data_IF_515188781661
#
_entry.id   IF_515188781661
#
_cell.length_a   1.000
_cell.length_b   1.000
_cell.length_c   1.000
_cell.angle_alpha   90.00
_cell.angle_beta   90.00
_cell.angle_gamma   90.00
#
_symmetry.space_group_name_H-M   'P 1'
#
loop_
_entity.id
_entity.type
_entity.pdbx_description
1 polymer ?
#
# COMPACT_ATOMS: atom_id res chain seq x y z
N UNK A 1 9.82 -12.72 10.14
CA UNK A 1 11.56 -11.86 9.95
C UNK A 1 10.60 -10.97 10.44
N UNK A 2 11.40 -9.17 10.87
CA UNK A 2 10.47 -8.61 11.49
C UNK A 2 10.49 -7.45 10.28
N UNK A 3 9.45 -6.80 10.34
CA UNK A 3 8.84 -5.56 9.33
C UNK A 3 10.17 -4.86 8.95
N UNK A 4 10.59 -4.01 8.14
CA UNK A 4 11.56 -3.06 8.05
C UNK A 4 11.44 -1.76 7.59
N UNK A 5 11.15 -0.75 8.26
CA UNK A 5 10.62 0.92 7.74
C UNK A 5 11.96 1.24 6.69
N UNK A 6 11.23 1.88 5.71
CA UNK A 6 12.24 2.49 4.76
C UNK A 6 11.59 3.85 4.45
N UNK A 7 12.73 4.76 3.60
CA UNK A 7 11.51 5.91 3.12
C UNK A 7 12.61 6.09 1.68
N UNK A 8 11.84 6.67 0.98
CA UNK A 8 12.12 6.72 -0.67
C UNK A 8 11.87 7.99 -1.16
N UNK A 9 12.92 8.70 -1.54
CA UNK A 9 12.08 9.79 -2.47
C UNK A 9 11.46 9.47 -3.87
N UNK A 10 10.25 9.33 -4.07
CA UNK A 10 9.36 9.30 -5.18
C UNK A 10 9.23 10.74 -6.15
N UNK A 11 10.39 11.01 -7.02
CA UNK A 11 10.55 11.75 -7.69
C UNK A 11 9.33 12.53 -8.71
N UNK A 12 8.97 11.35 -9.41
CA UNK A 12 8.04 11.80 -10.17
C UNK A 12 6.10 12.35 -9.32
N UNK A 13 6.26 11.98 -8.45
CA UNK A 13 5.25 12.49 -7.35
C UNK A 13 5.67 13.06 -6.60
N UNK A 14 6.86 13.89 -6.58
CA UNK A 14 7.39 14.80 -5.48
C UNK A 14 7.40 14.70 -4.46
N UNK A 15 7.13 13.09 -3.62
CA UNK A 15 6.72 12.80 -2.73
C UNK A 15 7.75 11.86 -2.07
N UNK A 16 7.47 11.78 -0.57
CA UNK A 16 7.99 10.48 0.06
C UNK A 16 7.66 9.92 0.11
N UNK A 17 7.96 8.73 0.05
CA UNK A 17 7.18 7.15 0.22
C UNK A 17 7.77 6.40 1.10
N UNK A 18 7.19 6.37 2.55
CA UNK A 18 7.44 4.95 3.56
C UNK A 18 6.99 3.69 3.33
N UNK A 19 8.04 2.98 3.49
CA UNK A 19 7.50 1.95 3.29
C UNK A 19 7.89 0.88 4.33
N UNK A 20 6.84 -0.27 4.34
CA UNK A 20 6.96 -1.86 5.19
C UNK A 20 7.60 -3.02 4.42
N UNK A 21 8.71 -3.07 4.40
CA UNK A 21 8.87 -4.64 3.79
C UNK A 21 9.20 -5.50 4.48
N UNK A 22 8.35 -6.38 4.50
CA UNK A 22 7.97 -7.90 5.08
C UNK A 22 7.55 -9.04 4.27
N UNK A 23 8.45 -10.06 4.50
CA UNK A 23 8.85 -11.64 3.65
C UNK A 23 8.59 -11.49 2.27
N UNK A 24 9.61 -10.11 1.73
CA UNK A 24 9.55 -10.02 0.43
C UNK A 24 8.31 -9.02 -0.24
N UNK A 25 7.46 -8.94 0.55
CA UNK A 25 6.47 -7.53 0.17
C UNK A 25 7.32 -6.36 0.33
N UNK A 26 6.55 -5.36 -0.13
CA UNK A 26 6.64 -3.75 -0.01
C UNK A 26 5.63 -3.09 -0.14
N UNK A 27 4.99 -2.45 0.98
CA UNK A 27 3.63 -2.16 1.16
C UNK A 27 4.08 -0.31 1.61
N UNK A 28 4.01 0.89 0.31
CA UNK A 28 4.11 1.93 0.52
C UNK A 28 2.94 2.84 1.17
N UNK A 29 3.43 3.77 1.39
CA UNK A 29 2.42 5.04 2.22
C UNK A 29 3.08 6.38 1.32
N UNK A 30 2.29 7.19 1.23
CA UNK A 30 2.49 8.32 0.89
C UNK A 30 2.59 9.77 2.10
N UNK A 31 3.92 10.16 1.84
CA UNK A 31 4.11 11.33 3.08
C UNK A 31 3.34 12.78 3.02
N UNK A 32 2.67 13.08 1.84
CA UNK A 32 1.67 14.15 1.59
C UNK A 32 0.65 14.05 2.23
N UNK A 33 0.41 12.41 1.76
CA UNK A 33 -1.91 12.59 2.15
C UNK A 33 -1.63 11.19 2.49
N UNK A 34 -1.16 10.18 2.55
CA UNK A 34 -1.42 8.87 3.58
C UNK A 34 -1.52 8.00 2.95
N UNK A 35 -1.78 8.69 1.34
CA UNK A 35 -2.22 6.85 0.78
C UNK A 35 -1.47 5.82 0.58
N UNK A 36 -1.97 4.73 0.31
CA UNK A 36 -1.23 3.61 0.55
C UNK A 36 -1.29 2.93 -0.76
N UNK A 37 -0.40 2.16 -1.20
CA UNK A 37 -0.53 0.87 -2.50
C UNK A 37 -1.61 -0.15 -2.55
N UNK A 38 -2.73 0.08 -2.74
CA UNK A 38 -3.16 -1.21 -2.11
C UNK A 38 -3.39 -2.37 -3.06
N UNK A 39 -2.02 -2.32 -4.32
CA UNK A 39 -2.46 -3.54 -5.15
C UNK A 39 -0.93 -4.35 -4.49
N UNK A 40 0.13 -3.39 -3.90
CA UNK A 40 0.93 -4.04 -3.13
C UNK A 40 0.17 -4.69 -2.01
N UNK A 41 -0.34 -3.99 -1.00
CA UNK A 41 -0.92 -5.13 -0.32
C UNK A 41 -1.71 -6.09 -0.26
N UNK A 42 -2.39 -6.05 -1.48
CA UNK A 42 -3.74 -7.72 -1.70
C UNK A 42 -2.37 -8.56 -2.24
N UNK A 43 -1.13 -8.46 -2.73
CA UNK A 43 -0.20 -9.23 -2.95
C UNK A 43 0.09 -9.77 -1.68
N UNK A 44 -0.06 -9.65 -0.94
CA UNK A 44 0.08 -10.36 0.47
C UNK A 44 -0.53 -11.45 0.64
N UNK A 45 -1.95 -11.07 0.27
CA UNK A 45 -3.03 -12.24 0.73
C UNK A 45 -2.78 -13.51 0.15
N UNK A 46 -2.74 -14.37 0.87
CA UNK A 46 -2.32 -16.07 0.73
C UNK A 46 -3.54 -16.29 -0.63
N UNK A 47 -2.98 -17.28 -2.18
CA UNK A 47 -3.81 -17.57 -2.92
C UNK A 47 -4.13 -16.21 -3.86
N UNK A 48 -3.56 -15.13 -3.15
CA UNK A 48 -4.27 -13.78 -4.19
C UNK A 48 -3.70 -13.75 -5.68
N UNK A 49 -4.70 -13.76 -6.61
CA UNK A 49 -3.93 -14.47 -8.23
C UNK A 49 -3.76 -12.97 -8.78
N UNK A 50 -3.51 -12.65 -9.65
CA UNK A 50 -3.74 -11.49 -10.87
C UNK A 50 -5.03 -10.96 -11.14
N UNK A 51 -5.82 -11.95 -11.66
CA UNK A 51 -7.08 -11.57 -11.61
C UNK A 51 -7.88 -11.61 -10.60
N UNK A 52 -7.69 -12.31 -9.37
CA UNK A 52 -8.53 -11.79 -8.18
C UNK A 52 -8.18 -10.18 -7.62
N UNK A 53 -6.90 -10.14 -7.45
CA UNK A 53 -6.73 -9.14 -7.45
C UNK A 53 -7.05 -7.82 -8.11
N UNK A 54 -7.32 -8.08 -9.76
CA UNK A 54 -7.45 -7.07 -10.40
C UNK A 54 -9.09 -6.51 -10.73
N UNK A 55 -10.09 -7.58 -10.38
CA UNK A 55 -11.32 -8.02 -10.38
C UNK A 55 -12.02 -7.07 -8.60
N UNK A 56 -10.76 -7.41 -7.75
CA UNK A 56 -11.34 -7.14 -6.25
C UNK A 56 -11.20 -5.41 -6.35
N UNK A 57 -9.70 -4.95 -7.05
CA UNK A 57 -9.33 -3.80 -6.90
C UNK A 57 -10.36 -2.33 -8.02
N UNK A 58 -11.29 -3.28 -9.51
CA UNK A 58 -11.80 -2.97 -9.50
C UNK A 58 -13.58 -3.04 -9.04
N UNK A 59 -14.46 -3.97 -8.62
CA UNK A 59 -14.98 -4.60 -7.63
C UNK A 59 -15.44 -3.51 -6.30
N UNK A 60 -14.10 -3.20 -5.51
CA UNK A 60 -14.46 -2.82 -4.22
C UNK A 60 -13.99 -1.53 -4.64
N UNK A 61 -13.21 -1.07 -5.18
CA UNK A 61 -13.29 0.53 -5.75
C UNK A 61 -13.98 1.33 -7.00
N UNK A 62 -14.88 0.72 -6.91
CA UNK A 62 -16.04 1.00 -7.78
C UNK A 62 -16.75 1.93 -7.44
N UNK A 63 -16.95 2.30 -6.12
CA UNK A 63 -17.81 2.97 -5.27
C UNK A 63 -16.63 3.90 -4.48
N UNK A 64 -15.73 3.74 -4.37
CA UNK A 64 -14.69 5.07 -3.60
C UNK A 64 -14.22 5.44 -4.78
N UNK A 65 -14.54 6.51 -4.83
CA UNK A 65 -14.36 8.23 -5.17
C UNK A 65 -12.81 8.86 -5.68
N UNK A 66 -12.13 8.42 -4.53
CA UNK A 66 -10.45 8.95 -4.51
C UNK A 66 -9.88 7.51 -4.73
N UNK A 67 -9.47 7.33 -5.87
CA UNK A 67 -8.33 6.59 -6.01
C UNK A 67 -7.70 7.09 -7.04
N UNK A 68 -5.63 6.98 -7.40
CA UNK A 68 -5.20 7.17 -8.18
C UNK A 68 -4.22 6.14 -8.99
N UNK A 69 -4.38 5.86 -9.85
CA UNK A 69 -3.81 4.61 -10.80
C UNK A 69 -2.26 5.06 -11.39
N UNK A 70 -1.05 4.54 -10.84
CA UNK A 70 0.30 4.67 -11.48
C UNK A 70 0.66 3.44 -12.46
N UNK A 71 0.68 3.64 -13.32
CA UNK A 71 1.09 2.51 -14.56
C UNK A 71 2.14 2.44 -14.85
N UNK A 72 2.98 4.15 -15.16
CA UNK A 72 3.85 3.86 -15.26
C UNK A 72 5.22 4.33 -13.95
N UNK A 73 6.90 4.41 -13.83
CA UNK A 73 7.41 4.80 -13.03
C UNK A 73 8.02 3.68 -12.17
N UNK A 74 8.41 3.72 -11.21
CA UNK A 74 8.94 2.44 -10.41
C UNK A 74 8.14 1.27 -10.38
N UNK A 75 8.68 -0.15 -10.50
CA UNK A 75 7.76 -0.81 -10.22
C UNK A 75 7.66 -1.45 -9.24
N UNK A 76 8.58 -0.90 -8.36
CA UNK A 76 7.27 -1.18 -6.56
C UNK A 76 6.33 0.10 -6.33
N UNK A 77 6.66 1.32 -7.17
CA UNK A 77 5.21 1.84 -6.90
C UNK A 77 3.83 2.23 -7.64
N UNK A 78 4.28 1.39 -9.01
CA UNK A 78 3.22 0.97 -9.65
C UNK A 78 1.92 0.55 -8.99
N UNK A 79 0.67 0.59 -9.39
CA UNK A 79 -0.69 0.07 -8.74
C UNK A 79 -1.33 1.33 -8.50
N UNK A 80 -2.55 0.61 -8.19
CA UNK A 80 -4.08 1.68 -7.49
C UNK A 80 -3.15 1.95 -5.81
N UNK A 81 -3.84 3.10 -5.82
CA UNK A 81 -3.52 3.77 -4.73
C UNK A 81 -4.81 4.05 -3.71
N UNK A 82 -5.24 4.08 -2.69
CA UNK A 82 -6.19 4.49 -2.09
C UNK A 82 -5.78 5.77 -0.57
N UNK A 83 -6.68 6.31 0.13
CA UNK A 83 -6.88 7.02 1.51
C UNK A 83 -6.58 5.63 2.33
N UNK A 84 -5.68 6.02 3.25
CA UNK A 84 -5.18 5.16 4.44
C UNK A 84 -6.20 4.45 5.32
N UNK A 85 -7.58 5.31 5.79
CA UNK A 85 -8.75 4.40 6.21
C UNK A 85 -9.24 3.49 5.65
N UNK A 86 -9.17 3.34 3.98
CA UNK A 86 -9.61 2.60 2.99
C UNK A 86 -8.56 1.43 3.06
N UNK A 87 -7.37 1.43 3.29
CA UNK A 87 -6.13 0.61 3.32
C UNK A 87 -5.97 -0.24 4.25
N UNK A 88 -6.42 0.43 5.72
CA UNK A 88 -6.78 0.01 6.54
C UNK A 88 -8.11 -1.23 6.68
N UNK A 89 -9.30 -0.43 6.53
CA UNK A 89 -9.95 -1.65 6.43
C UNK A 89 -9.58 -2.84 5.83
N UNK A 90 -8.95 -2.31 4.42
CA UNK A 90 -8.26 -3.59 3.56
C UNK A 90 -7.64 -4.29 4.20
N UNK A 91 -6.60 -3.98 5.14
CA UNK A 91 -5.53 -5.27 5.49
C UNK A 91 -6.43 -5.79 6.86
N UNK A 92 -7.66 -5.05 7.41
CA UNK A 92 -8.46 -6.02 8.53
C UNK A 92 -8.67 -6.82 8.14
N UNK A 93 -9.68 -6.88 6.96
CA UNK A 93 -10.37 -7.79 6.19
C UNK A 93 -9.90 -8.92 5.45
N UNK A 94 -8.20 -8.99 5.38
CA UNK A 94 -6.87 -10.18 5.68
C UNK A 94 -6.43 -9.94 6.13
N UNK A 95 -6.52 -9.54 7.31
CA UNK A 95 -6.08 -9.82 8.68
C UNK A 95 -4.37 -9.66 8.25
N UNK A 96 -4.08 -8.00 7.60
CA UNK A 96 -2.41 -7.80 6.93
C UNK A 96 -1.98 -6.74 8.01
N UNK A 97 -2.76 -6.03 8.89
CA UNK A 97 -2.67 -4.73 9.67
C UNK A 97 -1.61 -5.44 10.23
N UNK A 98 -1.24 -6.73 11.52
CA UNK A 98 -0.24 -6.60 12.39
C UNK A 98 1.33 -6.63 11.78
N UNK A 99 1.16 -7.48 9.87
CA UNK A 99 2.26 -8.14 9.44
C UNK A 99 2.96 -6.79 8.48
N UNK A 100 1.97 -5.74 8.88
CA UNK A 100 2.39 -4.18 7.84
C UNK A 100 2.63 -3.05 8.86
N UNK A 101 2.37 -4.08 10.31
CA UNK A 101 3.02 -2.48 11.28
C UNK A 101 4.49 -2.15 11.21
N UNK A 102 4.89 -1.11 10.91
CA UNK A 102 4.18 0.46 11.45
C UNK A 102 3.37 1.13 10.62
N UNK A 103 2.85 0.42 8.88
CA UNK A 103 2.67 1.08 7.83
C UNK A 103 1.32 2.22 8.42
N UNK A 104 0.64 1.75 9.13
CA UNK A 104 -0.54 2.05 9.44
C UNK A 104 -0.94 3.01 10.76
N UNK A 105 0.36 3.00 11.44
CA UNK A 105 0.51 4.11 12.37
C UNK A 105 0.27 5.45 12.05
N UNK A 106 -0.53 6.23 12.73
CA UNK A 106 -0.53 7.82 12.42
C UNK A 106 0.67 8.60 12.24
N UNK A 107 2.02 8.19 13.23
CA UNK A 107 3.39 8.52 12.56
C UNK A 107 4.39 7.68 12.55
N UNK A 108 3.78 7.08 11.34
CA UNK A 108 5.04 6.06 10.64
C UNK A 108 6.26 6.44 10.38
N UNK A 109 6.47 7.78 10.55
CA UNK A 109 7.78 8.48 10.50
C UNK A 109 9.03 8.37 11.74
N UNK A 110 8.20 7.88 12.46
CA UNK A 110 8.94 7.54 14.00
C UNK A 110 9.18 6.21 14.39
N UNK A 111 9.43 5.65 13.01
CA UNK A 111 10.32 3.99 12.89
C UNK A 111 10.78 4.11 11.69
N UNK A 112 11.39 5.51 11.17
CA UNK A 112 12.71 5.61 10.05
C UNK A 112 14.00 5.67 11.08
#
# INVERSE_FOLDING_TARGET
RNPIVSCTLWEDERTVVMQVLIEGHVVARRADNDWVNSTKLLNMVVGMTRGKRDMYLKASLLNEPERIVFRRGALHLKGVWIPLPAAVELANNYGLTDFLYPLFEPNIRSFL
#
